data_IF_290742984392
#
_entry.id   IF_290742984392
#
_cell.length_a   1.000
_cell.length_b   1.000
_cell.length_c   1.000
_cell.angle_alpha   90.00
_cell.angle_beta   90.00
_cell.angle_gamma   90.00
#
_symmetry.space_group_name_H-M   'P 1'
#
loop_
_entity.id
_entity.type
_entity.pdbx_description
1 polymer ?
#
# COMPACT_ATOMS: atom_id res chain seq x y z
N UNK A 1 9.79 15.99 27.61
CA UNK A 1 9.32 17.56 27.36
C UNK A 1 8.11 18.23 28.21
N UNK A 2 8.38 19.03 29.17
CA UNK A 2 7.60 19.46 29.77
C UNK A 2 5.84 20.10 29.12
N UNK A 3 5.12 19.76 29.50
CA UNK A 3 3.83 20.17 28.77
C UNK A 3 4.56 21.88 28.87
N UNK A 4 3.45 22.08 27.32
CA UNK A 4 4.03 23.69 27.16
C UNK A 4 2.62 24.44 27.34
N UNK A 5 2.69 25.22 28.41
CA UNK A 5 1.90 25.70 29.53
C UNK A 5 2.24 27.59 29.21
N UNK A 6 1.33 27.86 29.59
CA UNK A 6 1.66 29.71 29.84
C UNK A 6 2.74 30.02 30.89
N UNK A 7 2.39 28.88 32.14
CA UNK A 7 3.33 29.53 33.16
C UNK A 7 4.89 29.21 32.85
N UNK A 8 4.92 27.73 32.45
CA UNK A 8 6.48 27.27 32.19
C UNK A 8 6.91 28.73 31.21
N UNK A 9 6.22 28.81 29.85
CA UNK A 9 6.88 29.82 29.18
C UNK A 9 7.45 30.76 29.76
N UNK A 10 6.28 31.40 30.60
CA UNK A 10 6.57 32.83 31.67
C UNK A 10 8.09 32.98 31.78
N UNK A 11 7.97 31.36 32.72
CA UNK A 11 9.52 31.47 33.27
C UNK A 11 10.22 31.46 32.89
N UNK A 12 10.19 30.76 31.65
CA UNK A 12 11.51 30.72 30.92
C UNK A 12 11.96 31.92 30.09
N UNK A 13 11.17 32.41 29.65
CA UNK A 13 11.22 34.19 28.91
C UNK A 13 11.74 34.92 30.37
N UNK A 14 11.11 34.83 31.13
CA UNK A 14 11.97 35.82 32.46
C UNK A 14 13.44 35.48 33.01
N UNK A 15 13.52 34.44 32.65
CA UNK A 15 15.23 33.39 33.04
C UNK A 15 15.59 33.74 32.24
N UNK A 16 15.57 33.88 31.16
CA UNK A 16 16.32 34.92 29.61
C UNK A 16 16.36 35.82 29.98
N UNK A 17 15.40 37.40 30.14
CA UNK A 17 15.28 38.07 30.24
C UNK A 17 16.60 38.90 31.69
N UNK A 18 16.49 37.66 32.75
CA UNK A 18 17.63 38.12 33.84
C UNK A 18 19.05 37.72 32.95
N UNK A 19 18.89 36.78 32.81
CA UNK A 19 20.63 36.26 32.18
C UNK A 19 21.20 37.41 31.12
N UNK A 20 20.24 37.66 29.76
CA UNK A 20 20.50 38.83 28.93
C UNK A 20 19.40 40.20 28.83
N UNK A 21 19.62 40.94 29.89
CA UNK A 21 18.62 42.03 29.65
C UNK A 21 18.24 42.96 28.62
N UNK A 22 18.39 42.31 27.24
CA UNK A 22 17.82 42.59 25.96
C UNK A 22 16.48 42.73 26.01
N UNK A 23 16.02 43.57 25.20
CA UNK A 23 14.21 43.72 24.75
C UNK A 23 14.69 43.43 23.24
N UNK A 24 14.06 43.09 23.03
CA UNK A 24 14.16 42.07 21.45
C UNK A 24 13.13 42.96 20.62
N UNK A 25 13.27 43.42 19.48
CA UNK A 25 12.31 43.84 18.85
C UNK A 25 11.53 42.62 18.00
N UNK A 26 12.01 41.71 17.64
CA UNK A 26 11.05 40.60 16.96
C UNK A 26 11.71 39.27 17.90
N UNK A 27 10.61 38.35 18.48
CA UNK A 27 10.86 37.18 18.91
C UNK A 27 10.27 36.61 17.71
N UNK A 28 11.08 35.20 17.06
CA UNK A 28 10.31 34.00 16.25
C UNK A 28 9.96 32.87 17.21
N UNK A 29 8.95 32.04 17.37
CA UNK A 29 8.08 31.22 17.79
C UNK A 29 8.08 30.14 16.89
N UNK A 30 7.83 28.93 17.77
CA UNK A 30 6.33 27.92 16.87
C UNK A 30 4.85 28.56 17.13
N UNK A 31 4.03 27.81 16.27
CA UNK A 31 2.75 28.44 16.20
C UNK A 31 1.89 28.11 17.49
N UNK A 32 2.76 28.10 18.64
CA UNK A 32 1.99 27.61 20.09
C UNK A 32 1.52 28.79 20.68
N UNK A 33 0.06 28.60 21.46
CA UNK A 33 -0.53 29.52 21.48
C UNK A 33 -0.38 30.06 22.86
N UNK A 34 0.36 28.91 24.01
CA UNK A 34 0.88 29.01 25.01
C UNK A 34 1.86 30.52 25.32
N UNK A 35 3.12 29.80 24.15
CA UNK A 35 4.33 30.36 24.10
C UNK A 35 4.26 32.38 23.68
N UNK A 36 3.57 32.34 22.73
CA UNK A 36 2.57 33.59 21.68
C UNK A 36 2.05 34.38 23.11
N UNK A 37 1.23 33.85 23.96
CA UNK A 37 0.95 34.52 25.00
C UNK A 37 1.81 34.75 25.78
N UNK A 38 2.93 34.02 26.66
CA UNK A 38 3.82 34.49 27.45
C UNK A 38 4.99 35.26 26.64
N UNK A 39 4.97 35.21 25.30
CA UNK A 39 5.82 36.51 24.58
C UNK A 39 5.41 37.67 25.18
N UNK A 40 4.04 37.76 24.99
CA UNK A 40 3.37 39.46 24.91
C UNK A 40 3.13 38.97 26.46
N UNK A 41 2.94 38.80 27.52
CA UNK A 41 3.39 39.05 28.52
C UNK A 41 4.60 39.23 29.50
N UNK A 42 5.90 38.87 28.80
CA UNK A 42 6.85 39.41 29.02
C UNK A 42 7.81 40.15 28.80
N UNK A 43 7.58 40.31 27.34
CA UNK A 43 7.56 41.47 26.14
C UNK A 43 6.89 42.06 25.43
N UNK A 44 5.71 43.10 25.73
CA UNK A 44 4.41 43.11 25.06
C UNK A 44 4.66 43.66 23.97
N UNK A 45 6.14 44.71 23.60
CA UNK A 45 6.69 45.70 23.01
C UNK A 45 7.15 44.95 21.81
N UNK A 46 7.54 43.66 21.84
CA UNK A 46 7.87 42.80 20.60
C UNK A 46 7.15 42.52 19.77
N UNK A 47 7.61 42.54 18.63
CA UNK A 47 6.56 41.37 17.50
C UNK A 47 7.18 39.96 17.51
N UNK A 48 6.02 39.35 17.15
CA UNK A 48 6.03 37.75 17.01
C UNK A 48 5.85 37.55 15.82
N UNK A 49 7.36 36.95 15.50
CA UNK A 49 7.27 36.38 14.23
C UNK A 49 7.03 34.47 14.37
N UNK A 50 6.45 34.06 13.38
CA UNK A 50 6.40 32.41 13.19
C UNK A 50 7.47 32.03 12.77
N UNK A 51 8.19 30.70 13.23
CA UNK A 51 8.94 30.13 12.64
C UNK A 51 8.37 28.87 11.75
N UNK A 52 8.40 29.78 10.32
CA UNK A 52 7.60 29.14 9.57
C UNK A 52 8.25 27.72 8.88
N UNK A 53 9.35 27.35 8.78
CA UNK A 53 10.26 25.87 8.50
C UNK A 53 9.65 25.15 10.01
N UNK A 54 9.84 25.43 10.97
CA UNK A 54 9.29 24.18 12.16
C UNK A 54 7.83 24.35 12.12
N UNK A 55 7.32 24.94 12.23
CA UNK A 55 5.85 24.51 11.68
C UNK A 55 5.38 23.60 10.44
N UNK A 56 6.46 24.43 9.53
CA UNK A 56 5.94 23.47 8.08
C UNK A 56 5.92 22.10 8.00
N UNK A 57 7.30 21.78 8.79
CA UNK A 57 8.02 20.45 9.03
C UNK A 57 7.03 19.53 9.84
N UNK A 58 6.24 20.35 10.67
CA UNK A 58 5.49 19.63 12.06
C UNK A 58 4.35 19.05 11.25
N UNK A 59 4.01 20.28 10.34
CA UNK A 59 2.24 20.06 9.68
C UNK A 59 2.56 18.92 8.60
N UNK A 60 4.08 19.12 7.92
CA UNK A 60 4.11 17.81 6.92
C UNK A 60 3.84 16.17 7.87
N UNK A 61 4.73 15.94 9.10
CA UNK A 61 4.95 15.24 9.68
C UNK A 61 3.28 14.32 10.21
N UNK A 62 2.46 15.12 10.85
CA UNK A 62 1.07 15.25 10.96
C UNK A 62 0.91 14.51 9.73
N UNK A 63 0.37 15.47 8.54
CA UNK A 63 -0.41 14.75 7.39
C UNK A 63 0.35 13.53 6.86
N UNK A 64 1.72 12.66 7.37
CA UNK A 64 2.31 12.00 6.65
C UNK A 64 1.92 10.55 7.62
N UNK A 65 1.83 10.81 9.01
CA UNK A 65 1.44 10.66 10.35
C UNK A 65 -0.05 9.77 9.85
N UNK A 66 -0.93 10.94 9.53
CA UNK A 66 -2.80 10.73 8.99
C UNK A 66 -2.48 9.96 7.71
N UNK A 67 -1.80 9.63 6.68
CA UNK A 67 -1.75 9.23 5.65
C UNK A 67 -1.46 7.79 5.86
N UNK A 68 -0.45 7.64 7.28
CA UNK A 68 -0.23 6.23 7.49
C UNK A 68 -1.11 5.26 8.22
N UNK A 69 -1.83 5.98 9.33
CA UNK A 69 -2.92 5.67 9.85
C UNK A 69 -3.78 5.13 8.69
N UNK A 70 -4.64 6.05 7.88
CA UNK A 70 -5.60 5.78 6.92
C UNK A 70 -4.90 4.34 5.89
N UNK A 71 -4.13 4.91 5.13
CA UNK A 71 -3.46 3.55 4.54
C UNK A 71 -3.25 2.06 5.60
N UNK A 72 -2.97 2.28 7.17
CA UNK A 72 -2.97 0.77 7.75
C UNK A 72 -4.81 0.67 7.91
N UNK A 73 -5.12 1.63 8.29
CA UNK A 73 -6.81 1.35 8.53
C UNK A 73 -7.79 0.50 7.18
N UNK A 74 -7.54 1.12 6.39
CA UNK A 74 -8.33 1.06 5.46
C UNK A 74 -7.93 -0.15 4.08
N UNK A 75 -6.42 -0.18 4.14
CA UNK A 75 -6.04 -1.30 2.81
C UNK A 75 -5.08 -2.27 3.60
N UNK A 76 -4.96 -2.64 5.02
CA UNK A 76 -3.99 -3.14 5.28
C UNK A 76 -4.56 -4.65 5.47
N UNK A 77 -5.87 -4.99 5.50
CA UNK A 77 -6.61 -6.34 5.65
C UNK A 77 -6.71 -6.73 3.77
N UNK A 78 -7.14 -5.67 2.55
CA UNK A 78 -6.60 -5.92 1.52
C UNK A 78 -5.64 -6.69 0.59
N UNK A 79 -4.39 -5.88 1.40
CA UNK A 79 -3.09 -5.90 0.92
C UNK A 79 -2.63 -7.45 1.77
N UNK A 80 -2.94 -7.76 3.12
CA UNK A 80 -2.68 -9.39 4.03
C UNK A 80 -3.26 -9.98 2.84
N UNK A 81 -4.16 -9.65 1.98
CA UNK A 81 -5.52 -10.84 1.80
C UNK A 81 -4.95 -11.36 0.61
N UNK A 82 -4.41 -9.96 -0.30
CA UNK A 82 -3.18 -10.34 -1.64
C UNK A 82 -2.22 -10.55 -1.30
N UNK A 83 -1.32 -10.44 -0.55
CA UNK A 83 -0.41 -10.95 0.35
C UNK A 83 -0.43 -13.02 0.41
N UNK A 84 -1.70 -13.36 0.92
CA UNK A 84 -2.34 -14.55 1.24
C UNK A 84 -2.98 -15.45 -0.04
N UNK A 85 -2.72 -14.35 -1.33
CA UNK A 85 -3.39 -14.99 -2.60
C UNK A 85 -1.94 -15.26 -3.20
N UNK A 86 -0.87 -14.53 -3.41
CA UNK A 86 0.28 -14.94 -3.72
C UNK A 86 0.89 -15.80 -2.86
N UNK A 87 0.71 -15.99 -1.69
CA UNK A 87 1.28 -17.13 -0.70
C UNK A 87 1.00 -18.59 -1.36
N UNK A 88 -0.36 -18.68 -1.72
CA UNK A 88 -1.38 -19.46 -1.75
C UNK A 88 -1.09 -20.30 -3.59
N UNK A 89 -0.32 -19.15 -4.17
CA UNK A 89 0.27 -19.29 -5.61
C UNK A 89 1.82 -20.49 -5.45
N UNK A 90 2.42 -19.39 -4.10
CA UNK A 90 3.88 -20.05 -4.02
C UNK A 90 3.82 -21.74 -3.85
N UNK A 91 2.69 -22.28 -3.47
CA UNK A 91 2.45 -23.34 -2.44
C UNK A 91 2.00 -23.98 -3.74
N UNK A 92 1.18 -23.97 -4.77
CA UNK A 92 0.94 -24.76 -5.91
C UNK A 92 2.20 -24.81 -6.85
N UNK A 93 2.85 -23.59 -6.93
CA UNK A 93 4.34 -24.17 -7.23
C UNK A 93 4.98 -24.86 -7.23
N UNK A 94 4.90 -25.10 -5.49
CA UNK A 94 6.02 -26.00 -5.06
C UNK A 94 5.27 -27.61 -5.12
N UNK A 95 4.25 -27.35 -5.31
CA UNK A 95 3.24 -28.73 -5.65
C UNK A 95 4.22 -29.50 -6.73
N UNK A 96 3.67 -28.27 -7.68
CA UNK A 96 4.00 -28.75 -9.18
C UNK A 96 5.09 -29.33 -9.26
N UNK A 97 6.25 -28.61 -8.93
CA UNK A 97 7.85 -29.18 -9.08
C UNK A 97 8.02 -30.65 -8.83
N UNK A 98 7.30 -30.71 -8.01
CA UNK A 98 7.23 -32.59 -7.22
C UNK A 98 6.27 -33.37 -7.77
N UNK A 99 5.43 -32.68 -8.65
CA UNK A 99 4.23 -33.72 -9.34
C UNK A 99 3.73 -33.49 -11.06
N UNK A 100 3.68 -34.05 -11.97
CA UNK A 100 3.51 -33.75 -13.52
C UNK A 100 2.31 -32.90 -13.01
N UNK A 101 1.24 -33.46 -12.46
CA UNK A 101 0.30 -32.69 -12.11
C UNK A 101 -0.52 -33.09 -11.47
N UNK A 102 -1.05 -32.04 -11.26
CA UNK A 102 -2.23 -31.78 -9.27
C UNK A 102 -3.08 -32.52 -9.63
N UNK A 103 -3.78 -33.19 -8.74
CA UNK A 103 -4.99 -33.91 -8.42
C UNK A 103 -5.88 -32.63 -7.88
N UNK A 104 -7.45 -32.64 -7.66
CA UNK A 104 -8.76 -31.66 -7.46
C UNK A 104 -8.21 -31.73 -5.73
N UNK A 105 -8.03 -33.02 -5.39
CA UNK A 105 -7.71 -33.24 -3.94
C UNK A 105 -6.00 -32.29 -3.41
N UNK A 106 -5.27 -32.19 -4.28
CA UNK A 106 -4.11 -31.95 -4.07
C UNK A 106 -4.06 -30.41 -3.71
N UNK A 107 -4.74 -29.67 -4.38
CA UNK A 107 -4.98 -27.87 -4.93
C UNK A 107 -5.92 -27.79 -3.25
N UNK A 108 -5.07 -27.00 -2.68
CA UNK A 108 -5.40 -26.73 -1.55
C UNK A 108 -6.79 -25.57 -1.47
N UNK A 109 -7.97 -25.80 -0.31
CA UNK A 109 -8.85 -24.42 -0.42
C UNK A 109 -8.67 -23.30 -0.97
N UNK A 110 -8.70 -21.99 -1.82
CA UNK A 110 -8.37 -20.38 -1.53
C UNK A 110 -9.04 -20.00 -0.53
N UNK A 111 -8.64 -19.32 -0.34
CA UNK A 111 -9.26 -18.61 1.11
C UNK A 111 -10.63 -17.24 0.40
N UNK A 112 -11.35 -17.55 1.66
CA UNK A 112 -11.79 -16.39 2.11
C UNK A 112 -11.81 -14.95 1.50
N UNK A 113 -12.29 -13.92 0.83
CA UNK A 113 -12.05 -12.70 0.40
C UNK A 113 -13.12 -11.91 0.76
N UNK A 114 -12.54 -10.79 1.72
CA UNK A 114 -13.93 -9.79 2.17
C UNK A 114 -14.17 -9.57 1.04
N UNK A 115 -15.84 -8.86 0.89
CA UNK A 115 -16.58 -8.69 -0.32
C UNK A 115 -16.15 -7.17 -0.85
N UNK A 116 -15.91 -6.21 -0.14
CA UNK A 116 -15.38 -4.93 -0.03
C UNK A 116 -14.39 -4.54 -0.79
N UNK A 117 -13.36 -5.99 -0.66
CA UNK A 117 -11.79 -5.85 -0.94
C UNK A 117 -12.16 -6.01 -2.76
N UNK A 118 -12.26 -5.28 -3.38
CA UNK A 118 -12.09 -5.10 -4.94
C UNK A 118 -10.72 -6.07 -5.61
N UNK A 119 -9.61 -5.44 -5.28
CA UNK A 119 -8.60 -6.18 -6.25
C UNK A 119 -8.32 -7.72 -5.78
N UNK A 120 -8.26 -7.90 -4.18
CA UNK A 120 -8.24 -9.11 -3.99
C UNK A 120 -9.61 -9.78 -4.40
N UNK A 121 -10.85 -9.74 -4.62
CA UNK A 121 -11.98 -10.19 -5.04
C UNK A 121 -11.83 -10.29 -6.59
N UNK A 122 -11.07 -9.77 -6.95
CA UNK A 122 -10.54 -10.01 -8.78
C UNK A 122 -9.55 -10.86 -9.04
N UNK A 123 -8.37 -10.54 -8.42
CA UNK A 123 -7.42 -11.77 -8.22
C UNK A 123 -7.64 -13.46 -7.70
N UNK A 124 -8.55 -13.35 -6.74
CA UNK A 124 -9.17 -14.67 -5.98
C UNK A 124 -9.89 -15.25 -7.32
N UNK A 125 -11.07 -14.60 -8.19
CA UNK A 125 -11.85 -15.26 -9.16
C UNK A 125 -10.96 -15.85 -10.36
N UNK A 126 -10.04 -14.85 -10.48
CA UNK A 126 -9.22 -14.68 -11.81
C UNK A 126 -8.33 -16.58 -11.68
N UNK A 127 -7.48 -16.24 -10.16
CA UNK A 127 -7.20 -18.06 -9.95
C UNK A 127 -7.64 -18.86 -10.21
N UNK A 128 -9.58 -18.76 -9.53
CA UNK A 128 -10.35 -20.00 -9.91
C UNK A 128 -10.68 -20.36 -10.64
N UNK A 129 -10.71 -18.90 -11.89
CA UNK A 129 -10.88 -19.25 -13.35
C UNK A 129 -9.58 -20.50 -14.07
N UNK A 130 -8.39 -20.19 -13.41
CA UNK A 130 -7.08 -20.63 -14.25
C UNK A 130 -7.11 -22.01 -13.63
N UNK A 131 -7.49 -22.38 -12.25
CA UNK A 131 -7.08 -23.71 -11.10
C UNK A 131 -7.55 -24.83 -11.76
N UNK A 132 -8.57 -24.92 -12.76
CA UNK A 132 -8.93 -25.98 -13.50
C UNK A 132 -7.23 -26.63 -14.82
N UNK A 133 -7.01 -25.49 -15.59
CA UNK A 133 -5.66 -25.86 -16.18
C UNK A 133 -4.59 -26.70 -15.69
N UNK A 134 -4.27 -27.00 -14.23
CA UNK A 134 -3.41 -26.86 -13.29
C UNK A 134 -3.77 -28.73 -13.62
N UNK A 135 -5.32 -29.10 -13.83
CA UNK A 135 -5.52 -30.57 -14.08
C UNK A 135 -5.90 -31.22 -14.95
N UNK A 136 -5.63 -30.21 -16.43
CA UNK A 136 -5.57 -30.64 -18.01
C UNK A 136 -4.59 -31.61 -18.18
N UNK A 137 -4.74 -32.92 -18.70
CA UNK A 137 -3.49 -33.37 -18.85
C UNK A 137 -2.90 -33.68 -20.71
N UNK A 138 -3.85 -33.50 -21.48
CA UNK A 138 -3.31 -33.12 -22.37
C UNK A 138 -2.49 -32.15 -23.13
N UNK A 139 -1.85 -31.93 -23.78
CA UNK A 139 -1.64 -30.16 -24.12
C UNK A 139 -1.88 -29.45 -24.66
N UNK A 140 -2.37 -30.40 -25.98
CA UNK A 140 -3.50 -29.69 -26.61
C UNK A 140 -4.28 -28.91 -26.28
N UNK A 141 -5.54 -29.64 -25.46
CA UNK A 141 -6.67 -29.36 -24.84
C UNK A 141 -6.57 -28.36 -23.81
N UNK A 142 -5.02 -28.59 -23.19
CA UNK A 142 -4.63 -27.27 -22.14
C UNK A 142 -4.40 -26.08 -23.16
N UNK A 143 -4.00 -25.83 -24.28
CA UNK A 143 -3.20 -24.64 -24.97
C UNK A 143 -5.03 -24.28 -25.30
N UNK A 144 -5.34 -24.65 -26.15
CA UNK A 144 -7.19 -24.32 -26.51
C UNK A 144 -8.10 -23.46 -24.97
N UNK A 145 -8.18 -24.49 -24.20
CA UNK A 145 -8.76 -24.14 -22.62
C UNK A 145 -7.70 -23.22 -22.34
N UNK A 146 -6.58 -23.02 -22.47
CA UNK A 146 -6.12 -21.47 -21.59
C UNK A 146 -6.33 -20.50 -22.28
N UNK A 147 -6.36 -20.35 -24.07
CA UNK A 147 -6.69 -19.19 -24.78
C UNK A 147 -8.19 -18.79 -25.29
N UNK A 148 -8.71 -19.85 -24.80
CA UNK A 148 -10.48 -19.68 -24.22
C UNK A 148 -10.67 -18.64 -22.53
N UNK A 149 -10.38 -19.24 -22.03
CA UNK A 149 -9.79 -18.47 -20.90
C UNK A 149 -9.71 -17.29 -20.39
N UNK A 150 -8.74 -16.91 -21.42
CA UNK A 150 -7.52 -15.55 -21.66
C UNK A 150 -8.47 -14.53 -22.49
N UNK A 151 -9.21 -14.71 -23.18
CA UNK A 151 -10.05 -13.75 -24.03
C UNK A 151 -11.40 -13.57 -23.24
N UNK A 152 -11.70 -15.15 -22.18
CA UNK A 152 -12.71 -14.57 -21.56
C UNK A 152 -12.16 -13.95 -19.97
N UNK A 153 -11.32 -13.48 -19.94
CA UNK A 153 -11.17 -12.86 -18.70
C UNK A 153 -10.78 -11.40 -19.09
N UNK A 154 -10.47 -11.52 -20.45
CA UNK A 154 -9.97 -10.22 -21.09
C UNK A 154 -11.60 -9.62 -21.60
N UNK A 155 -12.54 -10.19 -21.98
CA UNK A 155 -13.66 -10.00 -21.74
C UNK A 155 -14.67 -8.85 -20.72
N UNK A 156 -13.88 -9.69 -19.54
CA UNK A 156 -14.67 -9.58 -18.38
C UNK A 156 -13.91 -8.79 -17.62
N UNK A 157 -12.73 -8.52 -17.82
CA UNK A 157 -11.96 -6.99 -16.96
C UNK A 157 -11.08 -6.39 -17.77
N UNK A 158 -11.10 -6.52 -18.79
CA UNK A 158 -10.72 -5.47 -19.72
C UNK A 158 -9.23 -5.39 -19.68
N UNK A 159 -9.13 -3.84 -19.44
CA UNK A 159 -7.50 -3.30 -19.73
C UNK A 159 -7.02 -3.43 -18.71
N UNK A 160 -7.73 -4.03 -17.27
CA UNK A 160 -7.03 -3.71 -16.29
C UNK A 160 -6.10 -5.75 -16.26
N UNK A 161 -6.40 -6.62 -17.36
CA UNK A 161 -5.50 -7.81 -17.01
C UNK A 161 -5.11 -7.98 -18.28
N UNK A 162 -5.18 -6.59 -19.31
CA UNK A 162 -4.94 -6.81 -20.71
C UNK A 162 -3.04 -6.78 -20.66
N UNK A 163 -2.29 -6.29 -19.79
CA UNK A 163 -0.87 -6.44 -19.92
C UNK A 163 -0.83 -8.38 -19.38
N UNK A 164 -1.07 -8.63 -17.97
CA UNK A 164 -1.05 -9.57 -17.59
C UNK A 164 -1.34 -10.79 -18.75
N UNK A 165 -2.53 -10.75 -20.08
CA UNK A 165 -3.07 -11.76 -20.60
C UNK A 165 -1.88 -11.89 -21.80
N UNK A 166 -1.46 -10.55 -21.98
CA UNK A 166 -0.18 -10.27 -23.38
C UNK A 166 1.09 -10.93 -22.64
N UNK A 167 1.30 -10.38 -21.67
CA UNK A 167 2.43 -11.27 -20.90
C UNK A 167 2.53 -12.76 -21.16
N UNK A 168 1.58 -13.04 -20.64
CA UNK A 168 1.10 -14.54 -20.74
C UNK A 168 1.13 -15.10 -22.20
N UNK A 169 0.32 -14.53 -22.99
CA UNK A 169 0.41 -15.03 -24.71
C UNK A 169 2.09 -15.12 -25.26
N UNK A 170 2.71 -13.95 -24.93
CA UNK A 170 4.15 -13.50 -25.35
C UNK A 170 5.22 -14.78 -25.01
N UNK A 171 5.05 -15.34 -23.66
CA UNK A 171 5.77 -16.54 -23.09
C UNK A 171 5.05 -17.79 -23.59
N UNK A 172 3.99 -17.74 -24.45
CA UNK A 172 3.93 -18.87 -25.23
C UNK A 172 4.65 -19.24 -26.31
N UNK A 173 4.98 -20.09 -27.15
CA UNK A 173 5.55 -20.64 -27.93
C UNK A 173 4.78 -20.09 -28.93
N UNK A 174 5.28 -19.12 -29.84
CA UNK A 174 4.36 -18.32 -31.25
C UNK A 174 4.64 -19.47 -32.47
N UNK A 175 5.16 -20.67 -32.56
CA UNK A 175 5.09 -21.57 -33.21
C UNK A 175 4.81 -23.08 -33.24
N UNK A 176 4.40 -23.62 -31.78
CA UNK A 176 4.47 -25.10 -31.67
C UNK A 176 3.04 -25.45 -31.06
N UNK A 177 2.05 -24.57 -31.25
CA UNK A 177 0.73 -25.54 -31.09
C UNK A 177 0.31 -26.11 -32.43
N UNK A 178 0.97 -26.24 -33.78
CA UNK A 178 0.43 -26.16 -35.03
C UNK A 178 1.54 -27.65 -35.35
N UNK A 179 0.56 -28.19 -36.26
CA UNK A 179 1.19 -28.95 -37.11
C UNK A 179 2.02 -28.97 -38.36
N UNK A 180 3.07 -28.98 -37.65
CA UNK A 180 4.51 -29.09 -38.12
C UNK A 180 5.85 -29.69 -37.22
N UNK A 181 5.39 -29.36 -36.12
CA UNK A 181 5.79 -30.67 -34.64
C UNK A 181 4.96 -31.68 -34.30
N UNK A 182 3.72 -31.77 -35.49
CA UNK A 182 2.62 -32.83 -35.09
C UNK A 182 2.59 -33.31 -36.54
N UNK A 183 3.04 -35.28 -36.33
CA UNK A 183 2.27 -35.15 -37.59
C UNK A 183 1.25 -35.37 -37.40
#
# INVERSE_FOLDING_TARGET
>A
MGIEDFENGCRSLLAVRKKAPINPYIITCDFSPALIAAIKAIFPESAVQIDGFHVMQTLNNGIRRDFKYYRAKHYRDEINELLGLRSYLNVLQEKRKHADLLTPESIPPLKKITPSHSGAKKCNKVIKQLLFLLTTRDPRSFFIAFDMELKKLLKEYGEILKEFCDTLRSKFPKRKFTIKGRN
#
